data_IF_566390552386
#
_entry.id   IF_566390552386
#
_cell.length_a   1.000
_cell.length_b   1.000
_cell.length_c   1.000
_cell.angle_alpha   90.00
_cell.angle_beta   90.00
_cell.angle_gamma   90.00
#
_symmetry.space_group_name_H-M   'P 1'
#
loop_
_entity.id
_entity.type
_entity.pdbx_description
1 polymer ?
#
# COMPACT_ATOMS: atom_id res chain seq x y z
N UNK A 1 -55.48 -27.54 -10.36
CA UNK A 1 -54.45 -28.28 -10.72
C UNK A 1 -53.50 -27.30 -12.06
N UNK A 2 -52.03 -27.46 -10.84
CA UNK A 2 -50.97 -27.09 -11.86
C UNK A 2 -50.19 -28.32 -12.11
N UNK A 3 -49.77 -28.10 -13.64
CA UNK A 3 -48.80 -29.23 -13.90
C UNK A 3 -47.51 -29.19 -13.34
N UNK A 4 -47.31 -30.63 -13.06
CA UNK A 4 -45.76 -30.92 -12.42
C UNK A 4 -44.86 -30.29 -13.55
N UNK A 5 -43.94 -29.27 -13.81
CA UNK A 5 -43.09 -28.75 -14.41
C UNK A 5 -41.37 -29.64 -14.14
N UNK A 6 -41.29 -30.89 -14.93
CA UNK A 6 -40.27 -31.51 -15.18
C UNK A 6 -39.29 -30.98 -14.60
N UNK A 7 -38.88 -31.44 -13.47
CA UNK A 7 -36.96 -31.27 -13.13
C UNK A 7 -35.97 -31.45 -13.84
N UNK A 8 -36.05 -30.85 -14.88
CA UNK A 8 -34.14 -31.03 -15.77
C UNK A 8 -33.37 -30.87 -14.50
N UNK A 9 -33.29 -32.06 -14.26
CA UNK A 9 -31.96 -32.75 -13.52
C UNK A 9 -30.58 -32.06 -14.49
N UNK A 10 -29.88 -30.95 -14.96
CA UNK A 10 -28.58 -30.48 -14.75
C UNK A 10 -28.25 -31.14 -14.04
N UNK A 11 -27.60 -32.12 -14.04
CA UNK A 11 -25.78 -32.88 -13.45
C UNK A 11 -24.72 -31.66 -14.49
N UNK A 12 -24.67 -30.78 -12.81
CA UNK A 12 -23.49 -30.04 -13.10
C UNK A 12 -22.57 -31.25 -12.95
N UNK A 13 -21.79 -31.06 -14.04
CA UNK A 13 -20.96 -32.18 -14.46
C UNK A 13 -19.67 -31.97 -13.28
N UNK A 14 -19.47 -32.46 -12.36
CA UNK A 14 -18.25 -33.05 -11.15
C UNK A 14 -16.64 -32.95 -12.25
N UNK A 15 -17.13 -31.41 -13.10
CA UNK A 15 -15.60 -31.46 -13.65
C UNK A 15 -14.58 -31.04 -12.38
N UNK A 16 -13.40 -31.17 -12.52
CA UNK A 16 -12.83 -30.99 -11.00
C UNK A 16 -12.42 -29.87 -11.50
N UNK A 17 -12.74 -28.12 -10.82
CA UNK A 17 -12.10 -26.57 -11.46
C UNK A 17 -10.72 -27.30 -10.86
N UNK A 18 -9.61 -27.72 -11.54
CA UNK A 18 -8.03 -27.56 -11.60
C UNK A 18 -8.18 -25.53 -11.30
N UNK A 19 -6.91 -25.43 -10.15
CA UNK A 19 -6.89 -23.90 -10.21
C UNK A 19 -6.73 -23.43 -8.66
N UNK A 20 -6.28 -22.01 -8.52
CA UNK A 20 -6.45 -21.56 -7.19
C UNK A 20 -7.52 -22.12 -6.44
N UNK A 21 -7.34 -22.22 -5.66
CA UNK A 21 -8.31 -22.50 -4.66
C UNK A 21 -8.64 -20.87 -3.29
N UNK A 22 -10.15 -20.34 -3.06
CA UNK A 22 -9.60 -19.33 -1.99
C UNK A 22 -8.79 -19.34 -0.62
N UNK A 23 -7.79 -19.13 0.13
CA UNK A 23 -6.97 -18.73 0.85
C UNK A 23 -7.72 -18.27 2.15
N UNK A 24 -7.42 -18.62 3.04
CA UNK A 24 -7.55 -17.39 3.92
C UNK A 24 -5.76 -17.38 4.78
N UNK A 25 -5.91 -15.85 5.45
CA UNK A 25 -4.25 -15.60 5.77
C UNK A 25 -4.79 -15.04 6.69
N UNK A 26 -4.17 -14.56 7.86
CA UNK A 26 -4.19 -14.11 9.01
C UNK A 26 -3.33 -13.02 8.94
N UNK A 27 -3.28 -11.37 9.02
CA UNK A 27 -1.97 -10.30 9.28
C UNK A 27 -1.55 -10.68 10.64
N UNK A 28 -0.43 -10.50 10.60
CA UNK A 28 -0.07 -10.69 12.21
C UNK A 28 0.94 -11.93 12.25
N UNK A 29 0.75 -13.15 11.35
CA UNK A 29 1.88 -14.20 11.91
C UNK A 29 3.18 -13.34 11.26
N UNK A 30 3.76 -12.40 10.43
CA UNK A 30 5.23 -11.82 9.87
C UNK A 30 4.63 -10.20 10.03
N UNK A 31 4.97 -9.63 10.47
CA UNK A 31 5.36 -8.45 10.99
C UNK A 31 6.74 -8.02 10.62
N UNK A 32 6.85 -6.83 9.32
CA UNK A 32 7.99 -6.25 8.98
C UNK A 32 8.29 -4.48 9.13
N UNK A 33 9.26 -4.30 9.80
CA UNK A 33 9.35 -3.12 9.46
C UNK A 33 9.70 -2.08 8.21
N UNK A 34 8.99 -1.46 8.11
CA UNK A 34 9.30 -0.74 6.80
C UNK A 34 10.32 -0.01 6.78
N UNK A 35 11.12 -0.30 5.74
CA UNK A 35 12.14 0.10 5.92
C UNK A 35 13.01 1.40 5.33
N UNK A 36 11.62 2.19 5.28
CA UNK A 36 11.81 3.64 4.62
C UNK A 36 11.01 4.62 5.66
N UNK A 37 10.40 4.04 6.98
CA UNK A 37 9.27 4.84 7.88
C UNK A 37 9.67 4.53 9.23
N UNK A 38 9.74 5.19 9.95
CA UNK A 38 10.25 5.14 10.98
C UNK A 38 8.93 5.10 12.16
N UNK A 39 8.44 3.84 12.80
CA UNK A 39 7.60 3.81 13.81
C UNK A 39 6.28 3.22 12.53
N UNK A 40 6.64 2.32 11.40
CA UNK A 40 5.32 1.79 11.03
C UNK A 40 6.06 0.45 10.65
N UNK A 41 4.95 -0.32 10.99
CA UNK A 41 5.05 -1.89 10.55
C UNK A 41 3.97 -2.51 9.35
N UNK A 42 4.31 -3.12 8.42
CA UNK A 42 4.12 -3.82 7.56
C UNK A 42 3.69 -5.18 7.78
N UNK A 43 2.36 -6.15 7.53
CA UNK A 43 2.00 -7.31 7.40
C UNK A 43 1.69 -7.62 5.64
N UNK A 44 2.10 -8.39 5.18
CA UNK A 44 1.72 -8.71 3.92
C UNK A 44 0.41 -9.91 4.05
N UNK A 45 -0.49 -9.93 2.89
CA UNK A 45 -1.34 -10.92 3.03
C UNK A 45 -1.78 -11.28 1.71
N UNK A 46 -1.67 -10.96 0.99
CA UNK A 46 -1.33 -11.16 -1.02
C UNK A 46 0.09 -10.81 -1.30
N UNK A 47 0.23 -11.36 -2.24
CA UNK A 47 2.44 -11.04 -3.09
C UNK A 47 1.78 -12.03 -3.97
N UNK A 48 2.99 -12.47 -4.94
CA UNK A 48 3.42 -13.33 -6.05
C UNK A 48 3.42 -14.79 -5.75
N UNK A 49 3.71 -15.11 -3.88
CA UNK A 49 3.96 -16.23 -2.70
C UNK A 49 1.99 -17.18 -3.05
N UNK A 50 1.36 -16.19 -3.32
CA UNK A 50 -0.27 -16.37 -3.59
C UNK A 50 -0.34 -16.99 -4.73
N UNK A 51 -0.59 -18.17 -5.01
CA UNK A 51 -1.39 -18.65 -6.28
C UNK A 51 -2.45 -17.94 -7.06
N UNK A 52 -2.04 -17.58 -7.94
CA UNK A 52 -3.22 -16.45 -9.01
C UNK A 52 -3.13 -15.28 -8.44
N UNK A 53 -2.81 -15.07 -7.75
CA UNK A 53 -2.18 -13.18 -7.13
C UNK A 53 -2.39 -12.60 -8.59
N UNK A 54 -3.50 -11.29 -8.42
CA UNK A 54 -3.01 -10.28 -9.38
C UNK A 54 -3.18 -9.15 -8.73
N UNK A 55 -3.13 -9.81 -7.61
CA UNK A 55 -2.85 -8.41 -6.48
C UNK A 55 -1.80 -8.13 -5.79
N UNK A 56 -1.10 -6.66 -4.81
CA UNK A 56 -0.60 -6.58 -3.82
C UNK A 56 -1.18 -5.94 -2.86
N UNK A 57 -1.09 -6.71 -1.55
CA UNK A 57 -1.56 -5.75 -0.63
C UNK A 57 -1.38 -6.55 1.09
N UNK A 58 -1.92 -5.09 1.36
CA UNK A 58 -0.94 -5.93 3.23
C UNK A 58 -1.89 -4.62 4.34
N UNK A 59 -1.40 -4.74 5.49
CA UNK A 59 -1.63 -3.58 6.77
C UNK A 59 -0.28 -3.48 7.11
N UNK A 60 -0.62 -2.14 6.65
CA UNK A 60 0.52 -0.81 7.23
C UNK A 60 0.14 -0.90 8.53
N UNK A 61 0.82 -0.51 9.75
CA UNK A 61 0.59 0.38 10.94
C UNK A 61 1.78 1.25 11.80
N UNK A 62 1.09 2.41 11.62
CA UNK A 62 1.99 3.34 12.12
C UNK A 62 1.76 3.84 13.40
N UNK A 63 2.88 3.90 14.52
CA UNK A 63 3.07 4.21 16.02
C UNK A 63 2.41 5.88 15.87
N UNK A 64 1.79 6.21 17.31
CA UNK A 64 1.20 7.64 17.43
C UNK A 64 2.57 8.28 17.25
N UNK A 65 2.45 9.41 16.45
CA UNK A 65 3.46 10.35 15.61
C UNK A 65 4.07 9.82 14.38
N UNK A 66 3.90 9.14 14.43
CA UNK A 66 4.54 8.36 13.05
C UNK A 66 4.19 8.95 11.42
N UNK A 67 5.11 8.98 10.65
CA UNK A 67 4.95 10.11 9.12
C UNK A 67 5.34 8.57 8.24
N UNK A 68 4.14 8.47 7.11
CA UNK A 68 3.97 8.04 6.03
C UNK A 68 4.46 9.14 5.27
N UNK A 69 5.88 9.18 4.65
CA UNK A 69 5.72 10.82 3.68
C UNK A 69 4.93 10.17 2.44
N UNK A 70 4.85 11.53 1.76
CA UNK A 70 4.42 11.78 0.28
C UNK A 70 4.88 11.17 -0.84
N UNK A 71 4.27 10.02 -1.20
CA UNK A 71 4.76 9.20 -2.27
C UNK A 71 3.78 8.81 -3.42
N UNK A 72 3.94 8.11 -4.20
CA UNK A 72 2.94 7.41 -5.29
C UNK A 72 3.70 6.51 -5.70
N UNK A 73 3.03 5.73 -6.84
CA UNK A 73 3.11 4.05 -7.22
C UNK A 73 2.66 4.58 -8.75
N UNK A 74 3.01 3.34 -9.33
CA UNK A 74 3.00 3.55 -11.39
C UNK A 74 1.46 3.29 -11.39
N UNK A 75 1.26 2.64 -10.39
CA UNK A 75 -0.81 1.89 -10.29
C UNK A 75 -1.73 2.43 -9.39
N UNK A 76 -2.92 2.39 -9.18
CA UNK A 76 -3.70 2.89 -8.51
C UNK A 76 -3.64 2.03 -7.31
N UNK A 77 -4.07 2.72 -5.99
CA UNK A 77 -3.55 2.21 -5.02
C UNK A 77 -5.74 2.60 -4.11
N UNK A 78 -5.76 1.28 -3.46
CA UNK A 78 -7.01 1.35 -2.80
C UNK A 78 -6.59 1.17 -0.57
N UNK A 79 -7.29 2.13 -0.28
CA UNK A 79 -6.28 2.05 1.29
C UNK A 79 -8.09 2.16 2.10
N UNK A 80 -7.98 1.81 3.15
CA UNK A 80 -9.10 1.22 4.35
C UNK A 80 -8.49 1.60 5.30
N UNK A 81 -9.10 2.52 6.54
CA UNK A 81 -8.78 2.89 7.51
C UNK A 81 -9.26 1.88 8.50
N UNK A 82 -8.58 0.83 8.94
CA UNK A 82 -9.06 -0.11 10.13
C UNK A 82 -9.49 0.50 11.52
N UNK A 83 -8.50 1.03 11.88
CA UNK A 83 -8.75 1.64 13.14
C UNK A 83 -7.69 3.12 13.38
N UNK A 84 -7.11 3.83 14.57
CA UNK A 84 -7.10 4.61 15.10
C UNK A 84 -7.39 6.40 14.05
N UNK A 85 -6.61 7.04 14.28
CA UNK A 85 -7.23 8.28 13.42
C UNK A 85 -6.01 9.02 13.26
N UNK A 86 -5.82 9.90 12.12
CA UNK A 86 -4.79 10.88 11.30
C UNK A 86 -5.01 11.21 10.75
N UNK A 87 -4.23 11.42 9.48
CA UNK A 87 -4.47 12.63 8.65
C UNK A 87 -3.72 12.23 7.24
N UNK A 88 -4.43 12.09 6.06
CA UNK A 88 -3.50 12.17 4.89
C UNK A 88 -3.44 13.00 4.33
N UNK A 89 -2.42 13.47 3.87
CA UNK A 89 -2.20 14.52 2.99
C UNK A 89 -1.23 14.36 1.61
N UNK A 90 -1.98 15.05 0.94
CA UNK A 90 -1.61 14.85 -0.96
C UNK A 90 0.14 15.59 -1.07
N UNK A 91 -0.51 15.33 -2.73
CA UNK A 91 0.99 16.01 -3.49
C UNK A 91 0.81 17.35 -2.96
N UNK A 92 0.52 18.43 -2.95
CA UNK A 92 0.54 19.79 -2.53
C UNK A 92 0.45 20.36 -1.22
N UNK A 93 0.44 19.43 -0.08
CA UNK A 93 0.48 19.41 1.25
C UNK A 93 -0.74 19.14 1.82
N UNK A 94 -2.13 19.41 1.38
CA UNK A 94 -3.45 19.53 2.08
C UNK A 94 -3.79 18.31 2.48
N UNK A 95 -4.05 18.00 4.05
CA UNK A 95 -4.16 17.12 4.94
C UNK A 95 -5.59 16.98 4.86
N UNK A 96 -5.96 15.99 5.06
CA UNK A 96 -7.82 15.24 5.60
C UNK A 96 -7.88 14.52 6.38
N UNK A 97 -8.35 15.16 7.45
CA UNK A 97 -8.33 13.64 8.36
C UNK A 97 -9.15 12.66 8.14
N UNK A 98 -8.77 11.45 8.32
CA UNK A 98 -9.15 10.18 8.62
C UNK A 98 -9.34 9.21 10.05
N UNK A 99 -9.93 8.28 9.69
CA UNK A 99 -10.69 7.54 11.00
C UNK A 99 -11.06 5.95 10.60
N UNK A 100 -11.99 5.27 11.43
CA UNK A 100 -12.11 3.66 11.26
C UNK A 100 -13.40 4.59 9.91
N UNK A 101 -13.16 3.03 9.00
CA UNK A 101 -14.13 2.96 7.48
C UNK A 101 -13.77 4.51 6.65
N UNK A 102 -12.68 5.16 6.94
CA UNK A 102 -12.72 6.11 5.67
C UNK A 102 -11.75 5.16 4.81
N UNK A 103 -12.38 5.70 3.34
CA UNK A 103 -11.70 4.67 2.18
C UNK A 103 -10.71 5.81 1.46
N UNK A 104 -9.53 5.69 0.87
CA UNK A 104 -8.60 6.27 0.21
C UNK A 104 -8.50 5.44 -0.60
N UNK A 105 -8.37 6.26 -2.09
CA UNK A 105 -8.33 5.69 -3.56
C UNK A 105 -7.32 6.75 -4.34
N UNK A 106 -6.44 6.46 -4.00
CA UNK A 106 -5.19 7.09 -4.55
C UNK A 106 -4.96 6.56 -6.24
N UNK A 107 -4.66 7.57 -7.14
CA UNK A 107 -4.82 7.14 -8.85
C UNK A 107 -3.54 6.67 -9.08
N UNK A 108 -2.93 5.92 -9.88
CA UNK A 108 -1.65 6.01 -10.41
C UNK A 108 -0.92 7.10 -11.25
N UNK A 109 0.50 6.91 -10.86
CA UNK A 109 1.40 8.10 -10.88
C UNK A 109 0.89 9.18 -9.85
N UNK A 110 2.36 10.29 -10.58
CA UNK A 110 2.36 11.77 -9.81
C UNK A 110 0.94 12.88 -8.80
N UNK A 111 0.27 12.09 -9.60
CA UNK A 111 -1.76 12.75 -9.59
C UNK A 111 -1.77 12.10 -8.32
N UNK A 112 -1.87 10.63 -8.12
CA UNK A 112 -2.06 10.10 -6.56
C UNK A 112 -1.46 9.84 -5.32
N UNK A 113 -0.10 10.84 -5.51
CA UNK A 113 0.63 10.98 -4.30
C UNK A 113 -0.07 11.52 -3.07
N UNK A 114 0.31 10.75 -1.89
CA UNK A 114 -0.47 10.54 -0.75
C UNK A 114 0.84 10.08 0.05
N UNK A 115 0.41 10.64 1.12
CA UNK A 115 1.44 9.94 2.70
C UNK A 115 -0.07 10.22 3.90
N UNK A 116 0.33 9.80 5.02
CA UNK A 116 0.27 9.54 6.06
C UNK A 116 0.55 9.99 7.32
N UNK A 117 -0.32 10.66 8.50
CA UNK A 117 0.28 11.10 10.07
C UNK A 117 -0.11 10.19 11.11
N UNK A 118 -0.10 9.96 11.52
CA UNK A 118 -1.05 9.53 12.91
C UNK A 118 -0.65 10.29 13.59
N UNK A 119 -2.13 11.38 13.99
CA UNK A 119 -2.42 12.22 14.67
C UNK A 119 -2.97 11.63 15.99
N UNK A 120 -3.15 10.33 16.20
CA UNK A 120 -4.46 9.78 17.26
C UNK A 120 -2.70 9.08 18.76
N UNK A 121 -3.39 9.09 19.49
CA UNK A 121 -2.98 8.11 20.77
C UNK A 121 -2.77 6.60 20.41
N UNK A 122 -3.51 6.03 19.61
CA UNK A 122 -3.60 4.56 19.16
C UNK A 122 -2.52 4.05 18.20
N UNK A 123 -2.16 3.04 17.82
CA UNK A 123 -1.67 2.86 16.24
C UNK A 123 -2.83 3.06 15.07
N UNK A 124 -2.27 3.90 14.25
CA UNK A 124 -2.98 3.92 12.58
C UNK A 124 -2.89 2.59 11.91
N UNK A 125 -4.15 1.84 11.78
CA UNK A 125 -4.00 0.44 11.35
C UNK A 125 -4.47 1.14 9.68
N UNK A 126 -4.20 0.49 8.71
CA UNK A 126 -4.25 0.71 7.32
C UNK A 126 -4.21 -0.16 6.44
N UNK A 127 -5.50 -0.54 5.71
CA UNK A 127 -5.58 -1.87 4.73
C UNK A 127 -5.38 -0.99 3.23
N UNK A 128 -4.34 -1.56 2.95
CA UNK A 128 -3.53 -1.08 1.04
C UNK A 128 -3.56 -2.30 0.18
N UNK A 129 -4.13 -2.09 -1.18
CA UNK A 129 -4.33 -3.39 -1.73
C UNK A 129 -4.25 -2.29 -3.32
N UNK A 130 -3.25 -2.97 -3.94
CA UNK A 130 -2.75 -2.16 -5.31
C UNK A 130 -3.72 -3.71 -6.24
N UNK A 131 -3.34 -2.94 -8.15
CA UNK A 131 -3.83 -4.06 -8.61
C UNK A 131 -2.23 -4.03 -9.14
N UNK A 132 -2.37 -5.51 -8.92
CA UNK A 132 -0.28 -6.14 -9.83
C UNK A 132 -0.65 -7.58 -10.30
N UNK A 133 -0.28 -7.64 -11.46
CA UNK A 133 -0.24 -8.81 -11.95
C UNK A 133 0.84 -9.85 -11.52
N UNK A 134 0.41 -10.85 -11.07
CA UNK A 134 1.85 -11.40 -10.25
C UNK A 134 1.91 -11.25 -9.31
N UNK A 135 1.15 -10.23 -8.24
CA UNK A 135 1.47 -9.98 -7.21
C UNK A 135 2.72 -9.15 -7.00
N UNK A 136 3.69 -8.63 -7.47
CA UNK A 136 4.76 -8.69 -7.60
C UNK A 136 4.34 -6.88 -6.73
N UNK A 137 5.55 -6.50 -5.88
CA UNK A 137 5.09 -4.89 -4.96
C UNK A 137 5.08 -3.81 -6.22
N UNK A 138 4.48 -2.90 -6.41
CA UNK A 138 3.99 -1.78 -7.01
C UNK A 138 6.08 -0.99 -6.05
N UNK A 139 6.84 -0.25 -7.52
CA UNK A 139 7.38 0.89 -7.08
C UNK A 139 6.98 1.60 -6.19
N UNK A 140 7.25 2.34 -5.30
CA UNK A 140 7.08 3.25 -4.31
C UNK A 140 8.27 4.34 -4.41
N UNK A 141 7.54 5.26 -4.48
CA UNK A 141 8.17 6.69 -5.22
C UNK A 141 8.19 7.37 -4.08
N UNK A 142 9.54 8.19 -3.51
CA UNK A 142 9.02 9.73 -2.37
C UNK A 142 8.80 11.09 -3.99
N UNK A 143 7.74 11.25 -3.04
CA UNK A 143 7.73 12.76 -4.00
C UNK A 143 8.87 13.80 -4.12
N UNK A 144 9.67 13.81 -2.91
CA UNK A 144 10.82 14.83 -2.00
C UNK A 144 11.93 14.12 -3.61
N UNK A 145 12.13 12.49 -3.89
CA UNK A 145 13.30 12.50 -4.41
C UNK A 145 13.60 13.08 -6.05
N UNK A 146 11.95 13.81 -5.90
CA UNK A 146 12.60 14.18 -7.76
C UNK A 146 13.01 15.69 -8.25
N UNK A 147 13.12 16.37 -6.39
CA UNK A 147 13.52 17.32 -6.20
C UNK A 147 14.86 17.55 -6.10
N UNK A 148 15.19 16.53 -5.50
CA UNK A 148 17.30 16.65 -5.18
C UNK A 148 17.68 15.70 -6.59
N UNK A 149 17.14 15.11 -7.52
CA UNK A 149 18.46 14.81 -8.38
C UNK A 149 18.63 16.16 -9.68
N UNK A 150 17.92 16.94 -9.44
CA UNK A 150 17.83 18.42 -10.28
C UNK A 150 19.22 19.27 -9.94
N UNK A 151 19.51 19.11 -8.53
CA UNK A 151 20.40 19.82 -7.71
C UNK A 151 21.95 19.67 -7.24
N UNK A 152 21.72 17.91 -7.24
CA UNK A 152 23.35 17.54 -7.38
C UNK A 152 23.92 17.41 -8.40
N UNK A 153 24.04 18.49 -9.87
CA UNK A 153 25.00 18.48 -10.31
C UNK A 153 25.69 19.97 -10.47
N UNK A 154 25.96 20.41 -9.85
CA UNK A 154 26.67 21.60 -8.98
C UNK A 154 28.39 21.27 -8.51
N UNK A 155 29.22 21.07 -9.37
CA UNK A 155 30.81 21.15 -9.38
C UNK A 155 31.21 20.74 -8.08
N UNK A 156 32.64 20.64 -8.32
CA UNK A 156 33.45 19.81 -7.05
C UNK A 156 33.59 20.63 -5.91
N UNK A 157 33.46 20.55 -4.76
CA UNK A 157 33.83 21.59 -3.68
C UNK A 157 35.28 21.30 -4.02
N UNK A 158 36.25 22.21 -4.48
CA UNK A 158 37.45 22.10 -3.98
C UNK A 158 37.90 21.55 -2.44
N UNK A 159 39.18 20.97 -2.53
CA UNK A 159 39.86 20.76 -1.52
C UNK A 159 40.60 21.89 -1.00
N UNK A 160 40.62 22.17 0.66
CA UNK A 160 41.48 23.22 1.45
C UNK A 160 42.78 23.04 1.53
N UNK A 161 43.62 23.31 0.58
CA UNK A 161 45.30 22.95 0.99
C UNK A 161 45.69 23.75 1.97
N UNK A 162 45.90 22.67 2.63
CA UNK A 162 46.67 22.66 4.15
C UNK A 162 48.52 23.25 3.97
N UNK A 163 48.75 24.49 4.38
CA UNK A 163 49.73 25.29 4.20
C UNK A 163 50.07 24.39 5.60
N UNK A 164 51.42 24.34 5.03
CA UNK A 164 52.21 23.87 6.47
C UNK A 164 53.31 25.68 6.98
N UNK A 165 52.90 25.79 7.81
CA UNK A 165 54.15 26.53 8.77
C UNK A 165 54.53 26.00 10.19
#
# INVERSE_FOLDING_TARGET
VIPDSEKGDSAIGDGVLDGPRPSVRRAGEEWHRAAKVAGSMVAMFIDGSVAGADMYGGVNVLAPGAVLPVHWHPVGELQFILSGTGVTVDRNGAASPIGPHSVIFAPAGRNGAHGFTNTGLVPLSILFVYPSPGGAAPDFNLLADDVSSSALDSGPIGSPSLESD
#
